data_IF_036832361458
#
_entry.id   IF_036832361458
#
_cell.length_a   1.000
_cell.length_b   1.000
_cell.length_c   1.000
_cell.angle_alpha   90.00
_cell.angle_beta   90.00
_cell.angle_gamma   90.00
#
_symmetry.space_group_name_H-M   'P 1'
#
loop_
_entity.id
_entity.type
_entity.pdbx_description
1 polymer ?
#
# COMPACT_ATOMS: atom_id res chain seq x y z
N UNK A 1 -10.05 17.47 22.82
CA UNK A 1 -10.09 17.07 21.99
C UNK A 1 -9.85 15.47 21.99
N UNK A 2 -11.43 15.02 21.03
CA UNK A 2 -11.28 13.46 21.04
C UNK A 2 -9.89 13.41 20.87
N UNK A 3 -10.13 11.47 21.35
CA UNK A 3 -8.89 11.18 20.72
C UNK A 3 -8.09 10.80 19.73
N UNK A 4 -9.65 10.25 18.87
CA UNK A 4 -9.51 10.22 17.11
C UNK A 4 -8.51 11.37 16.55
N UNK A 5 -9.20 12.91 16.97
CA UNK A 5 -8.47 13.47 16.47
C UNK A 5 -6.66 13.57 16.63
N UNK A 6 -6.70 13.61 18.02
CA UNK A 6 -4.93 13.51 18.30
C UNK A 6 -4.52 12.40 17.52
N UNK A 7 -5.01 11.01 17.38
CA UNK A 7 -4.67 10.12 16.72
C UNK A 7 -4.55 10.72 15.28
N UNK A 8 -5.05 11.24 14.47
CA UNK A 8 -4.86 12.04 13.21
C UNK A 8 -4.18 12.74 13.01
N UNK A 9 -3.37 13.69 14.13
CA UNK A 9 -2.90 14.74 13.89
C UNK A 9 -1.28 13.89 13.60
N UNK A 10 -1.00 12.45 14.81
CA UNK A 10 0.05 11.81 15.02
C UNK A 10 0.48 11.16 13.85
N UNK A 11 -0.82 10.61 12.98
CA UNK A 11 -0.53 10.18 11.72
C UNK A 11 0.06 11.02 10.53
N UNK A 12 -0.76 12.44 10.83
CA UNK A 12 -0.39 13.39 9.42
C UNK A 12 1.33 13.33 10.05
N UNK A 13 1.60 13.91 11.27
CA UNK A 13 3.19 14.08 11.65
C UNK A 13 3.90 12.79 11.34
N UNK A 14 3.29 11.54 11.28
CA UNK A 14 4.55 10.44 10.94
C UNK A 14 4.82 10.72 9.49
N UNK A 15 3.46 10.69 8.93
CA UNK A 15 3.46 10.75 7.19
C UNK A 15 4.62 11.87 6.64
N UNK A 16 4.48 12.91 7.20
CA UNK A 16 5.17 13.56 7.12
C UNK A 16 6.46 13.70 7.19
N UNK A 17 7.18 12.67 8.33
CA UNK A 17 8.34 12.27 8.88
C UNK A 17 9.07 11.54 7.56
N UNK A 18 8.36 10.40 7.10
CA UNK A 18 8.55 9.50 5.87
C UNK A 18 8.58 10.34 4.95
N UNK A 19 7.51 11.04 4.20
CA UNK A 19 7.76 11.98 2.66
C UNK A 19 9.44 12.41 3.23
N UNK A 20 9.90 13.26 4.09
CA UNK A 20 11.51 13.61 4.17
C UNK A 20 12.13 12.41 3.85
N UNK A 21 12.33 11.22 4.72
CA UNK A 21 12.85 10.30 4.32
C UNK A 21 12.94 9.85 2.74
N UNK A 22 11.76 10.21 1.89
CA UNK A 22 11.58 9.36 0.62
C UNK A 22 12.25 10.54 -0.19
N UNK A 23 12.21 11.71 0.12
CA UNK A 23 12.71 12.74 -0.53
C UNK A 23 14.20 12.57 -0.52
N UNK A 24 14.79 12.37 0.74
CA UNK A 24 16.23 11.97 0.98
C UNK A 24 16.93 11.18 -0.43
N UNK A 25 16.04 9.46 -0.33
CA UNK A 25 16.18 8.62 -1.20
C UNK A 25 16.33 9.29 -2.48
N UNK A 26 15.45 9.97 -2.70
CA UNK A 26 15.48 10.64 -4.43
C UNK A 26 15.99 11.29 -4.15
N UNK A 27 16.78 12.66 -3.72
CA UNK A 27 17.77 13.07 -4.01
C UNK A 27 19.21 12.17 -4.30
N UNK A 28 19.35 11.08 -3.71
CA UNK A 28 20.41 10.30 -4.26
C UNK A 28 20.36 9.87 -6.32
N UNK A 29 19.35 9.97 -6.43
CA UNK A 29 18.71 9.56 -8.06
C UNK A 29 18.60 10.71 -8.69
N UNK A 30 19.00 10.63 -10.11
CA UNK A 30 19.02 11.31 -11.10
C UNK A 30 17.39 11.82 -11.35
N UNK A 31 17.28 13.33 -10.85
CA UNK A 31 16.29 13.96 -11.55
C UNK A 31 15.13 13.10 -12.25
N UNK A 32 15.51 13.24 -13.63
CA UNK A 32 14.67 12.84 -15.10
C UNK A 32 13.73 10.82 -14.62
N UNK A 33 14.48 10.62 -13.91
CA UNK A 33 14.24 8.61 -13.28
C UNK A 33 13.17 8.85 -11.71
N UNK A 34 13.10 10.20 -11.53
CA UNK A 34 12.35 10.40 -10.25
C UNK A 34 10.63 10.11 -10.18
N UNK A 35 10.10 10.20 -11.86
CA UNK A 35 8.77 9.95 -11.79
C UNK A 35 8.74 8.65 -12.21
N UNK A 36 9.54 7.99 -12.96
CA UNK A 36 9.63 6.44 -13.32
C UNK A 36 9.57 5.83 -12.34
N UNK A 37 10.52 6.48 -11.01
CA UNK A 37 10.43 5.53 -9.69
C UNK A 37 9.33 4.87 -8.52
N UNK A 38 8.47 7.09 -9.01
CA UNK A 38 7.69 7.49 -8.13
C UNK A 38 6.54 6.55 -8.28
N UNK A 39 6.04 6.05 -10.00
CA UNK A 39 5.56 5.49 -10.66
C UNK A 39 5.54 3.83 -10.41
N UNK A 40 6.89 3.22 -10.23
CA UNK A 40 7.13 2.16 -10.11
C UNK A 40 6.86 1.73 -8.61
N UNK A 41 7.41 2.66 -7.24
CA UNK A 41 6.69 2.48 -6.00
C UNK A 41 5.51 2.64 -5.20
N UNK A 42 4.76 3.12 -5.88
CA UNK A 42 3.31 3.46 -6.15
C UNK A 42 2.44 2.57 -6.50
N UNK A 43 2.75 2.12 -7.93
CA UNK A 43 2.30 0.57 -8.55
C UNK A 43 2.71 -0.74 -7.59
N UNK A 44 3.85 -0.61 -6.94
CA UNK A 44 4.15 -2.04 -6.05
C UNK A 44 3.25 -1.54 -4.65
N UNK A 45 2.91 -0.62 -3.98
CA UNK A 45 1.92 -0.37 -2.90
C UNK A 45 0.96 -0.58 -3.26
N UNK A 46 0.65 -0.37 -4.50
CA UNK A 46 -1.23 -0.89 -4.38
C UNK A 46 -1.00 -2.11 -5.27
N UNK A 47 -0.34 -2.70 -5.80
CA UNK A 47 0.03 -4.44 -6.09
C UNK A 47 -0.30 -5.26 -4.22
N UNK A 48 0.50 -4.67 -3.62
CA UNK A 48 0.50 -5.19 -2.32
C UNK A 48 -0.85 -5.44 -1.15
N UNK A 49 -1.17 -3.59 -1.75
CA UNK A 49 -2.53 -3.54 -0.93
C UNK A 49 -3.46 -4.54 -1.17
N UNK A 50 -3.59 -4.44 -2.64
CA UNK A 50 -5.28 -5.16 -3.52
C UNK A 50 -4.86 -6.62 -2.83
N UNK A 51 -3.25 -7.32 -3.08
CA UNK A 51 -3.15 -8.75 -2.81
C UNK A 51 -3.71 -8.97 -1.28
N UNK A 52 -3.33 -7.93 -0.17
CA UNK A 52 -3.44 -8.29 0.89
C UNK A 52 -5.24 -7.99 1.19
N UNK A 53 -6.27 -7.08 0.91
CA UNK A 53 -7.30 -7.33 0.72
C UNK A 53 -8.11 -8.49 0.11
N UNK A 54 -7.73 -8.97 -0.75
CA UNK A 54 -7.84 -10.10 -1.18
C UNK A 54 -7.78 -11.78 -0.95
N UNK A 55 -6.75 -11.37 0.05
CA UNK A 55 -6.09 -12.74 0.79
C UNK A 55 -7.00 -12.49 2.27
N UNK A 56 -7.53 -11.56 2.84
CA UNK A 56 -8.13 -11.24 3.43
C UNK A 56 -9.10 -11.41 3.54
N UNK A 57 -9.76 -11.72 2.40
CA UNK A 57 -11.48 -11.68 2.04
C UNK A 57 -11.31 -12.88 2.34
N UNK A 58 -10.40 -13.82 1.13
CA UNK A 58 -10.39 -15.24 1.38
C UNK A 58 -10.08 -16.16 2.58
N UNK A 59 -9.74 -15.42 3.42
CA UNK A 59 -9.86 -15.87 5.16
C UNK A 59 -11.38 -15.70 5.70
N UNK A 60 -11.96 -14.66 5.25
CA UNK A 60 -13.22 -14.70 6.10
C UNK A 60 -14.18 -14.97 5.05
N UNK A 61 -14.25 -15.55 4.07
CA UNK A 61 -15.11 -16.31 2.79
C UNK A 61 -16.91 -17.05 3.56
N UNK A 62 -16.26 -17.83 4.49
CA UNK A 62 -17.05 -18.67 5.19
C UNK A 62 -18.26 -17.82 5.97
N UNK A 63 -17.47 -16.70 6.60
CA UNK A 63 -18.38 -15.83 7.10
C UNK A 63 -19.53 -14.83 5.93
N UNK A 64 -18.78 -14.58 5.13
CA UNK A 64 -19.26 -13.83 4.03
C UNK A 64 -20.55 -14.45 3.24
N UNK A 65 -20.75 -15.68 3.29
CA UNK A 65 -21.52 -16.23 1.72
C UNK A 65 -22.05 -17.51 2.79
N UNK A 66 -23.40 -17.61 2.92
CA UNK A 66 -24.10 -18.48 3.54
C UNK A 66 -23.98 -19.88 2.47
N UNK A 67 -24.11 -19.46 1.20
CA UNK A 67 -23.92 -20.71 0.47
C UNK A 67 -22.50 -20.67 -0.39
N UNK A 68 -22.47 -22.88 -0.23
CA UNK A 68 -21.47 -23.20 -0.54
C UNK A 68 -21.18 -22.72 -2.11
N UNK A 69 -21.78 -22.85 -2.98
CA UNK A 69 -21.69 -22.29 -4.39
C UNK A 69 -21.24 -20.69 -4.57
N UNK A 70 -21.73 -19.87 -4.27
CA UNK A 70 -21.44 -18.69 -4.01
C UNK A 70 -19.78 -18.69 -3.32
N UNK A 71 -19.56 -18.93 -2.59
CA UNK A 71 -18.06 -19.14 -2.01
C UNK A 71 -17.40 -19.79 -2.61
N UNK A 72 -16.96 -20.92 -3.77
CA UNK A 72 -16.46 -21.50 -4.51
C UNK A 72 -16.38 -20.36 -5.98
N UNK A 73 -17.89 -19.70 -5.89
CA UNK A 73 -17.02 -18.83 -7.27
C UNK A 73 -16.56 -17.86 -6.87
N UNK A 74 -16.91 -17.57 -5.87
CA UNK A 74 -15.55 -15.96 -5.18
C UNK A 74 -14.71 -16.32 -4.85
N UNK A 75 -14.02 -17.64 -4.39
CA UNK A 75 -12.87 -17.72 -3.96
C UNK A 75 -12.27 -18.26 -5.54
N UNK A 76 -12.70 -18.52 -6.61
CA UNK A 76 -11.92 -18.38 -7.28
C UNK A 76 -11.88 -17.63 -8.03
N UNK A 77 -12.62 -16.09 -8.28
CA UNK A 77 -12.52 -15.05 -8.83
C UNK A 77 -11.14 -14.37 -8.08
N UNK A 78 -11.30 -14.51 -6.27
CA UNK A 78 -10.09 -13.80 -5.72
C UNK A 78 -8.68 -14.05 -5.78
N UNK A 79 -8.91 -15.61 -5.99
CA UNK A 79 -7.76 -16.65 -6.50
C UNK A 79 -6.78 -15.84 -8.08
N UNK A 80 -7.72 -16.14 -9.10
CA UNK A 80 -7.88 -15.42 -10.35
C UNK A 80 -7.11 -13.63 -10.60
N UNK A 81 -7.74 -12.94 -9.55
CA UNK A 81 -6.95 -11.65 -9.26
C UNK A 81 -6.40 -11.69 -8.30
N UNK A 82 -5.41 -12.57 -7.57
CA UNK A 82 -4.14 -12.26 -7.02
C UNK A 82 -3.30 -12.97 -7.55
N UNK A 83 -3.15 -13.58 -8.70
CA UNK A 83 -2.57 -13.93 -9.93
C UNK A 83 -1.92 -12.57 -10.96
N UNK A 84 -2.90 -12.14 -11.18
CA UNK A 84 -2.95 -11.17 -11.84
C UNK A 84 -2.07 -9.82 -10.73
N UNK A 85 -2.09 -9.82 -10.17
CA UNK A 85 -1.62 -8.95 -9.38
C UNK A 85 -0.22 -9.26 -8.96
N UNK A 86 0.57 -10.33 -8.98
CA UNK A 86 1.53 -11.23 -8.94
C UNK A 86 1.85 -10.85 -10.10
N UNK A 87 1.48 -10.54 -11.64
CA UNK A 87 2.06 -10.98 -12.67
C UNK A 87 1.98 -9.10 -12.99
N UNK A 88 1.39 -8.24 -12.68
CA UNK A 88 1.39 -6.89 -12.29
C UNK A 88 2.92 -6.43 -11.68
N UNK A 89 2.66 -6.77 -10.60
CA UNK A 89 3.63 -6.33 -10.06
C UNK A 89 5.17 -6.82 -10.22
N UNK A 90 5.33 -7.53 -11.35
CA UNK A 90 6.54 -7.80 -11.85
C UNK A 90 6.95 -6.63 -12.32
N UNK A 91 5.95 -5.86 -13.18
CA UNK A 91 7.00 -4.66 -13.88
C UNK A 91 7.12 -3.49 -13.19
N UNK A 92 6.50 -3.62 -12.09
CA UNK A 92 6.87 -2.54 -11.40
C UNK A 92 8.30 -2.53 -10.71
N UNK A 93 8.14 -3.99 -9.99
CA UNK A 93 9.35 -4.33 -9.32
C UNK A 93 10.70 -4.27 -10.58
N UNK A 94 10.64 -4.91 -11.70
CA UNK A 94 11.50 -4.63 -12.87
C UNK A 94 11.98 -3.43 -13.03
N UNK A 95 10.81 -2.40 -13.25
CA UNK A 95 11.65 -0.52 -12.90
C UNK A 95 12.17 0.19 -12.10
N UNK A 96 11.66 -0.50 -10.70
CA UNK A 96 12.09 -0.31 -9.38
C UNK A 96 14.06 -0.82 -9.72
N UNK A 97 14.22 -1.86 -10.17
CA UNK A 97 15.81 -2.80 -9.78
C UNK A 97 16.33 -2.07 -10.90
N UNK A 98 16.05 -1.73 -11.95
CA UNK A 98 16.46 -1.08 -13.37
C UNK A 98 17.16 0.58 -12.86
N UNK A 99 15.91 1.19 -12.14
CA UNK A 99 16.39 2.45 -11.93
C UNK A 99 17.58 2.87 -10.55
N UNK A 100 17.51 1.72 -9.41
CA UNK A 100 18.19 1.25 -8.16
C UNK A 100 19.23 0.39 -7.85
N UNK A 101 19.53 0.11 -9.41
CA UNK A 101 20.47 -1.50 -9.67
C UNK A 101 22.09 -1.25 -9.05
N UNK A 102 21.96 0.20 -8.60
CA UNK A 102 23.53 0.39 -7.95
C UNK A 102 23.08 0.89 -6.25
N UNK A 103 21.66 0.63 -5.97
CA UNK A 103 22.01 0.51 -4.84
C UNK A 103 21.67 -0.30 -3.97
N UNK A 104 22.21 -1.09 -2.38
CA UNK A 104 22.22 -2.51 -1.53
C UNK A 104 20.69 -2.53 -1.78
N UNK A 105 20.37 -3.92 -1.76
CA UNK A 105 18.99 -4.36 -1.40
C UNK A 105 18.48 -3.50 -0.14
N UNK A 106 19.30 -3.52 0.76
CA UNK A 106 18.56 -3.10 2.35
C UNK A 106 18.07 -1.54 2.04
N UNK A 107 18.87 -0.41 0.83
CA UNK A 107 18.63 0.60 0.36
C UNK A 107 17.53 0.78 0.00
N UNK A 108 17.19 -0.70 -1.13
CA UNK A 108 15.75 -0.70 -1.87
C UNK A 108 14.45 -0.80 -0.85
N UNK A 109 14.73 -1.66 0.15
CA UNK A 109 13.68 -1.84 1.01
C UNK A 109 13.36 -1.23 1.83
N UNK A 110 14.25 -0.27 2.65
CA UNK A 110 14.08 0.96 3.14
C UNK A 110 13.09 1.81 2.24
N UNK A 111 13.57 2.20 0.98
CA UNK A 111 13.17 2.91 0.44
C UNK A 111 11.06 2.58 0.15
N UNK A 112 11.39 1.40 -0.57
CA UNK A 112 9.57 0.37 -0.63
C UNK A 112 9.17 0.09 0.58
N UNK A 113 9.77 -0.01 1.77
CA UNK A 113 8.87 0.38 3.45
C UNK A 113 8.30 1.44 3.57
N UNK A 114 9.20 2.35 3.44
CA UNK A 114 8.50 4.17 3.21
C UNK A 114 7.11 4.41 2.54
N UNK A 115 7.44 3.89 1.21
CA UNK A 115 6.44 4.00 0.46
C UNK A 115 5.03 2.88 1.08
N UNK A 116 4.98 1.64 1.57
CA UNK A 116 4.16 1.24 1.91
C UNK A 116 3.58 1.54 3.56
N UNK A 117 4.81 2.08 3.89
CA UNK A 117 4.31 2.96 5.44
C UNK A 117 2.85 4.01 5.33
N UNK A 118 3.94 4.75 4.75
CA UNK A 118 2.75 6.25 4.21
C UNK A 118 1.46 5.81 3.77
N UNK A 119 1.48 4.55 2.68
CA UNK A 119 0.05 4.13 2.15
C UNK A 119 -0.68 3.80 2.87
N UNK A 120 -0.11 2.77 4.36
CA UNK A 120 -0.96 1.94 5.53
C UNK A 120 -1.10 3.37 6.49
N UNK A 121 -0.68 4.63 6.81
CA UNK A 121 -0.94 5.33 7.71
C UNK A 121 -2.01 6.61 7.16
N UNK A 122 -2.39 6.36 5.63
CA UNK A 122 -2.69 7.49 4.87
C UNK A 122 -4.48 6.80 4.81
N UNK A 123 -4.51 5.62 5.13
CA UNK A 123 -5.81 4.15 5.16
C UNK A 123 -6.25 4.29 6.20
N UNK A 124 -5.54 4.16 7.11
CA UNK A 124 -5.57 4.64 8.84
C UNK A 124 -6.38 6.03 9.34
N UNK A 125 -5.44 6.63 8.81
CA UNK A 125 -5.99 8.86 8.86
C UNK A 125 -7.75 8.04 8.31
N UNK A 126 -7.56 7.81 6.58
CA UNK A 126 -8.78 7.86 6.37
C UNK A 126 -10.27 7.44 7.14
N UNK A 127 -9.69 5.96 7.61
CA UNK A 127 -10.63 5.04 8.34
C UNK A 127 -11.01 5.81 9.67
N UNK A 128 -9.97 6.64 10.32
CA UNK A 128 -10.40 7.13 11.90
C UNK A 128 -11.38 8.37 11.64
N UNK A 129 -11.39 9.54 9.94
CA UNK A 129 -11.54 10.45 9.98
C UNK A 129 -13.19 10.16 9.34
N UNK A 130 -13.80 9.21 8.70
CA UNK A 130 -14.65 8.72 8.43
C UNK A 130 -15.29 8.33 10.18
N UNK A 131 -15.27 7.45 11.36
CA UNK A 131 -15.63 7.48 12.34
C UNK A 131 -15.82 8.89 13.02
N UNK A 132 -15.09 9.70 12.42
CA UNK A 132 -15.57 11.17 13.15
C UNK A 132 -16.66 11.76 12.60
N UNK A 133 -16.37 11.76 11.73
CA UNK A 133 -17.52 12.63 10.93
C UNK A 133 -19.19 11.88 11.44
N UNK A 134 -18.80 10.31 11.21
CA UNK A 134 -20.43 9.53 11.57
C UNK A 134 -20.77 9.85 13.05
N UNK A 135 -19.69 10.40 13.73
CA UNK A 135 -20.09 10.63 15.28
C UNK A 135 -20.97 11.94 15.49
N UNK A 136 -21.07 12.65 14.62
CA UNK A 136 -21.53 14.20 14.30
C UNK A 136 -22.68 14.13 13.36
N UNK A 137 -22.65 13.15 12.55
CA UNK A 137 -24.27 13.20 12.44
C UNK A 137 -25.34 12.62 13.42
#
# INVERSE_FOLDING_TARGET
MSSLWGDVKRIEEDIETLEKLKIDILMMIDFPLWNRLTNAMQGICKCYVDFIKNENELGILEDLYEEEKYRHIRKSELLSYMEEIKLNIKVYIKDRNEILKDFSEEKIKEFQDIYIKISELEQKRLQIMQLINMKYE
#
